data_IF_145588762666
#
_entry.id   IF_145588762666
#
_cell.length_a   1.000
_cell.length_b   1.000
_cell.length_c   1.000
_cell.angle_alpha   90.00
_cell.angle_beta   90.00
_cell.angle_gamma   90.00
#
_symmetry.space_group_name_H-M   'P 1'
#
loop_
_entity.id
_entity.type
_entity.pdbx_description
1 polymer ?
#
# COMPACT_ATOMS: atom_id res chain seq x y z
N UNK A 1 6.86 -27.54 -1.61
CA UNK A 1 6.29 -26.41 -1.20
C UNK A 1 7.22 -25.41 -0.43
N UNK A 2 8.17 -24.81 -0.82
CA UNK A 2 9.26 -24.65 0.41
C UNK A 2 8.95 -23.38 0.83
N UNK A 3 8.77 -23.94 2.03
CA UNK A 3 8.92 -23.07 3.15
C UNK A 3 9.97 -21.76 3.57
N UNK A 4 9.99 -20.55 3.01
CA UNK A 4 10.48 -19.74 3.13
C UNK A 4 10.56 -19.49 5.12
N UNK A 5 11.79 -19.95 5.92
CA UNK A 5 11.81 -19.63 7.11
C UNK A 5 11.70 -18.40 6.90
N UNK A 6 10.89 -17.74 7.47
CA UNK A 6 10.87 -16.22 8.73
C UNK A 6 12.68 -15.96 9.16
N UNK A 7 13.26 -15.58 9.01
CA UNK A 7 14.87 -15.54 9.67
C UNK A 7 14.10 -14.50 11.06
N UNK A 8 14.88 -15.41 12.36
CA UNK A 8 14.86 -14.30 13.40
C UNK A 8 14.83 -13.28 13.75
N UNK A 9 15.66 -12.75 12.78
CA UNK A 9 15.83 -11.42 12.58
C UNK A 9 14.87 -10.42 12.22
N UNK A 10 13.77 -10.31 11.59
CA UNK A 10 12.47 -9.46 11.40
C UNK A 10 11.30 -9.93 12.07
N UNK A 11 11.05 -8.89 12.61
CA UNK A 11 9.63 -8.71 13.60
C UNK A 11 8.31 -8.68 12.87
N UNK A 12 8.52 -8.61 11.43
CA UNK A 12 7.02 -8.59 10.48
C UNK A 12 7.05 -10.14 10.29
N UNK A 13 5.66 -10.53 10.51
CA UNK A 13 5.31 -11.51 9.73
C UNK A 13 4.32 -11.44 8.61
N UNK A 14 4.58 -12.91 7.45
CA UNK A 14 3.55 -12.81 6.30
C UNK A 14 2.34 -13.18 7.25
N UNK A 15 1.65 -13.29 8.42
CA UNK A 15 0.24 -12.35 8.28
C UNK A 15 -0.02 -11.06 8.98
N UNK A 16 0.91 -10.03 8.99
CA UNK A 16 1.21 -8.47 9.21
C UNK A 16 0.96 -7.75 7.90
N UNK A 17 1.89 -8.08 7.02
CA UNK A 17 1.72 -7.86 5.91
C UNK A 17 0.75 -7.89 4.75
N UNK A 18 -0.12 -9.12 4.85
CA UNK A 18 -1.57 -9.41 5.02
C UNK A 18 -2.34 -8.69 5.59
N UNK A 19 -2.68 -8.49 6.68
CA UNK A 19 -3.44 -7.80 7.33
C UNK A 19 -3.11 -6.62 6.90
N UNK A 20 -1.80 -6.14 6.50
CA UNK A 20 -1.58 -4.58 6.47
C UNK A 20 -2.67 -4.05 4.74
N UNK A 21 -2.75 -5.11 4.02
CA UNK A 21 -2.86 -5.35 2.95
C UNK A 21 -4.32 -4.87 2.73
N UNK A 22 -5.56 -5.17 4.00
CA UNK A 22 -6.81 -5.65 4.02
C UNK A 22 -7.38 -4.59 5.05
N UNK A 23 -6.67 -3.96 5.71
CA UNK A 23 -7.17 -2.85 6.74
C UNK A 23 -7.64 -1.40 5.70
N UNK A 24 -8.68 -0.68 6.80
CA UNK A 24 -9.28 0.71 6.65
C UNK A 24 -8.29 1.14 5.53
N UNK A 25 -6.43 1.49 6.26
CA UNK A 25 -5.62 2.04 5.30
C UNK A 25 -5.09 1.66 3.84
N UNK A 26 -5.17 0.13 3.85
CA UNK A 26 -4.62 -0.32 2.11
C UNK A 26 -6.40 -0.05 1.72
N UNK A 27 -6.93 -0.51 1.74
CA UNK A 27 -8.64 -0.39 1.30
C UNK A 27 -9.78 1.09 1.15
N UNK A 28 -8.93 1.91 1.92
CA UNK A 28 -9.75 3.25 2.15
C UNK A 28 -8.11 4.01 2.41
N UNK A 29 -7.34 3.59 1.02
CA UNK A 29 -6.10 4.62 0.53
C UNK A 29 -6.83 6.17 0.28
N UNK A 30 -8.06 5.90 -0.79
CA UNK A 30 -8.29 7.35 -1.07
C UNK A 30 -8.99 7.88 -0.15
N UNK A 31 -9.36 7.73 0.76
CA UNK A 31 -10.17 8.62 1.63
C UNK A 31 -9.32 9.49 2.08
N UNK A 32 -8.19 10.07 1.89
CA UNK A 32 -7.43 10.71 2.97
C UNK A 32 -6.97 12.12 1.81
N UNK A 33 -7.00 11.75 0.36
CA UNK A 33 -6.79 12.71 -0.61
C UNK A 33 -6.64 14.24 -0.21
N UNK A 34 -5.75 14.84 0.65
CA UNK A 34 -5.70 16.05 0.39
C UNK A 34 -4.48 16.88 -0.67
N UNK A 35 -4.65 17.60 -0.79
CA UNK A 35 -3.85 18.83 -1.86
C UNK A 35 -2.54 18.43 -1.65
N UNK A 36 -2.03 18.49 -0.15
CA UNK A 36 -0.63 19.08 -0.03
C UNK A 36 0.09 17.88 0.45
N UNK A 37 -0.36 16.51 0.31
CA UNK A 37 -0.10 15.26 0.72
C UNK A 37 -0.49 13.87 0.18
N UNK A 38 -1.38 14.33 -0.41
CA UNK A 38 -2.29 13.08 -1.16
C UNK A 38 -2.88 12.09 -0.04
N UNK A 39 -2.21 11.10 -0.21
CA UNK A 39 -2.97 9.68 0.49
C UNK A 39 -2.21 9.04 1.62
N UNK A 40 -1.67 10.08 2.14
CA UNK A 40 -0.35 10.10 3.70
C UNK A 40 -1.15 9.37 4.37
N UNK A 41 -2.33 9.80 4.92
CA UNK A 41 -2.84 9.37 5.87
C UNK A 41 -2.97 8.10 5.90
N UNK A 42 -3.71 7.53 4.83
CA UNK A 42 -4.36 6.04 4.91
C UNK A 42 -3.16 5.19 4.77
N UNK A 43 -2.05 5.64 4.11
CA UNK A 43 -0.64 4.71 4.08
C UNK A 43 -0.65 4.72 5.60
N UNK A 44 0.03 5.73 6.11
CA UNK A 44 0.39 5.84 7.82
C UNK A 44 -0.37 4.90 8.46
N UNK A 45 -1.73 5.13 8.53
CA UNK A 45 -3.20 4.34 9.08
C UNK A 45 -2.37 2.56 8.15
N UNK A 46 -2.34 2.41 6.97
CA UNK A 46 -1.85 0.67 6.85
C UNK A 46 -0.95 0.47 7.67
N UNK A 47 -0.13 1.08 7.66
CA UNK A 47 1.45 0.41 7.87
C UNK A 47 1.68 0.74 9.94
N UNK A 48 1.17 1.79 10.25
CA UNK A 48 0.92 1.59 11.71
C UNK A 48 1.19 0.16 12.65
N UNK A 49 0.10 -0.24 12.51
CA UNK A 49 -0.06 -1.91 13.33
C UNK A 49 1.50 -2.37 12.95
N UNK A 50 2.09 -2.65 11.65
CA UNK A 50 3.67 -3.01 11.46
C UNK A 50 4.63 -2.06 12.20
N UNK A 51 4.61 -0.71 12.19
CA UNK A 51 5.72 0.35 12.97
C UNK A 51 5.42 -0.21 14.66
N UNK A 52 4.70 -0.49 14.87
CA UNK A 52 4.37 -0.31 16.80
C UNK A 52 4.82 -1.84 16.90
N UNK A 53 4.95 -3.20 15.80
CA UNK A 53 5.60 -4.34 16.35
C UNK A 53 6.98 -3.57 16.21
N UNK A 54 7.29 -3.10 15.08
CA UNK A 54 9.08 -2.84 14.79
C UNK A 54 9.86 -2.06 16.01
N UNK A 55 9.03 -1.50 16.92
CA UNK A 55 9.30 0.01 17.49
C UNK A 55 8.60 -0.47 18.71
N UNK A 56 8.27 -1.77 19.28
CA UNK A 56 7.71 -1.94 20.92
C UNK A 56 8.67 -1.71 21.74
N UNK A 57 8.34 -1.07 22.43
CA UNK A 57 9.08 -0.77 23.65
C UNK A 57 10.02 0.76 23.78
N UNK A 58 9.43 1.47 22.15
CA UNK A 58 10.01 2.48 21.89
C UNK A 58 9.18 3.36 21.39
N UNK A 59 8.21 4.09 22.47
CA UNK A 59 7.57 4.92 21.56
C UNK A 59 7.87 6.52 20.89
N UNK A 60 9.34 6.95 21.73
CA UNK A 60 9.42 8.25 20.80
C UNK A 60 9.86 7.64 19.55
N UNK A 61 10.63 6.82 19.17
CA UNK A 61 11.16 6.32 17.72
C UNK A 61 9.72 5.54 16.87
N UNK A 62 8.88 5.44 17.43
CA UNK A 62 7.49 5.00 17.17
C UNK A 62 6.94 6.05 16.64
N UNK A 63 6.25 7.56 17.32
CA UNK A 63 6.38 8.75 16.43
C UNK A 63 6.94 9.30 15.83
N UNK A 64 8.24 9.18 15.79
CA UNK A 64 8.90 10.16 14.46
C UNK A 64 9.01 8.92 13.34
N UNK A 65 8.22 7.51 13.21
CA UNK A 65 8.46 6.52 12.44
C UNK A 65 6.28 7.07 11.55
N UNK A 66 5.82 7.03 12.22
CA UNK A 66 4.38 7.83 12.17
C UNK A 66 4.94 9.22 11.40
N UNK A 67 5.68 10.01 11.87
CA UNK A 67 5.70 11.06 11.29
C UNK A 67 6.18 11.06 9.96
N UNK A 68 7.65 10.28 9.90
CA UNK A 68 7.77 9.77 8.58
C UNK A 68 7.23 9.01 7.28
N UNK A 69 6.13 7.98 8.18
CA UNK A 69 5.18 7.75 6.96
C UNK A 69 3.53 8.64 6.88
N UNK A 70 3.37 10.12 7.09
CA UNK A 70 2.92 10.92 6.74
C UNK A 70 3.34 11.95 6.10
N UNK A 71 4.91 11.50 5.28
CA UNK A 71 5.30 12.53 4.10
C UNK A 71 4.61 11.92 2.69
N UNK A 72 4.83 13.00 1.68
CA UNK A 72 3.81 12.90 0.61
C UNK A 72 3.69 11.54 -0.10
N UNK A 73 2.34 11.00 -0.33
CA UNK A 73 2.26 9.64 -0.51
C UNK A 73 1.62 9.61 -1.70
N UNK A 74 1.50 9.19 -3.19
CA UNK A 74 0.92 8.65 -3.80
C UNK A 74 1.18 7.99 -5.14
N UNK A 75 -0.05 6.83 -5.03
CA UNK A 75 0.38 5.50 -6.22
C UNK A 75 -1.26 5.00 -6.50
N UNK A 76 -1.03 4.25 -7.68
CA UNK A 76 -2.18 3.26 -7.93
C UNK A 76 -1.96 2.53 -6.68
N UNK A 77 -3.13 2.76 -6.06
CA UNK A 77 -3.92 1.59 -4.61
C UNK A 77 -3.53 0.00 -4.53
N UNK A 78 -3.80 -0.33 -5.90
CA UNK A 78 -3.15 -1.76 -5.66
C UNK A 78 -1.74 -2.02 -5.40
N UNK A 79 -0.91 -1.18 -5.79
CA UNK A 79 0.37 -1.59 -5.80
C UNK A 79 0.75 -0.66 -4.25
N UNK A 80 0.07 0.10 -3.46
CA UNK A 80 0.25 0.59 -1.77
C UNK A 80 0.53 -0.86 -0.76
N UNK A 81 0.14 -1.55 -1.29
CA UNK A 81 0.88 -2.81 0.50
C UNK A 81 2.20 -3.11 -0.12
N UNK A 82 2.23 -3.39 -1.38
CA UNK A 82 3.71 -3.88 -1.87
C UNK A 82 4.73 -2.70 -1.58
N UNK A 83 4.63 -1.22 -1.60
CA UNK A 83 5.41 -0.52 -1.49
C UNK A 83 5.54 -0.32 0.44
N UNK A 84 4.10 0.08 1.01
CA UNK A 84 4.46 -0.41 2.44
C UNK A 84 4.82 -1.16 2.90
N UNK A 85 4.77 -2.82 2.10
CA UNK A 85 6.10 -3.97 2.68
C UNK A 85 7.63 -3.32 2.45
N UNK A 86 7.90 -2.96 1.51
CA UNK A 86 9.05 -3.00 0.83
C UNK A 86 9.78 -1.48 2.42
N UNK A 87 8.53 -0.85 2.61
CA UNK A 87 9.02 0.11 3.73
C UNK A 87 9.05 -0.48 4.59
N UNK A 88 8.08 -1.27 4.81
CA UNK A 88 8.42 -2.18 6.75
C UNK A 88 9.65 -2.61 6.58
N UNK A 89 9.90 -3.89 5.45
CA UNK A 89 11.57 -3.97 5.54
C UNK A 89 12.77 -3.04 5.84
N UNK A 90 12.88 -1.82 5.42
CA UNK A 90 13.64 -1.07 5.32
C UNK A 90 13.68 -0.40 6.91
N UNK A 91 12.44 -0.09 7.15
CA UNK A 91 12.28 0.03 9.16
C UNK A 91 12.48 -0.85 9.64
N UNK A 92 12.62 -2.00 9.76
CA UNK A 92 13.26 -3.06 10.19
C UNK A 92 15.26 -2.52 10.29
N UNK A 93 15.45 -2.45 9.50
CA UNK A 93 16.61 -1.70 9.29
C UNK A 93 17.00 -0.42 9.71
N UNK A 94 16.40 0.55 9.80
CA UNK A 94 16.27 1.87 10.30
C UNK A 94 16.32 1.38 12.10
N UNK A 95 15.39 0.51 12.42
CA UNK A 95 15.56 0.26 13.69
C UNK A 95 17.07 -0.46 14.18
N UNK A 96 17.46 -0.88 13.62
CA UNK A 96 18.66 -1.67 13.93
C UNK A 96 20.00 -0.88 13.80
N UNK A 97 19.53 0.54 13.15
CA UNK A 97 20.61 1.77 12.63
C UNK A 97 21.64 1.76 11.89
N UNK A 98 21.33 -0.03 10.80
CA UNK A 98 21.42 0.08 9.49
C UNK A 98 21.48 0.45 8.42
N UNK A 99 20.68 1.34 8.29
CA UNK A 99 20.27 2.45 7.11
C UNK A 99 19.73 3.60 8.01
N UNK A 100 19.74 4.86 7.06
CA UNK A 100 19.02 6.57 7.47
C UNK A 100 18.00 5.94 7.61
N UNK A 101 16.95 6.30 8.16
CA UNK A 101 15.71 6.97 8.08
C UNK A 101 15.17 7.54 6.69
N UNK A 102 15.81 8.43 6.60
CA UNK A 102 15.36 9.34 5.15
C UNK A 102 15.33 8.52 3.88
N UNK A 103 15.94 7.67 4.15
CA UNK A 103 16.53 6.62 2.83
C UNK A 103 15.04 5.96 2.72
N UNK A 104 14.02 5.68 3.67
CA UNK A 104 12.82 4.64 3.73
C UNK A 104 11.60 5.92 2.79
N UNK A 105 11.96 7.10 2.69
CA UNK A 105 11.06 8.47 2.18
C UNK A 105 11.56 8.07 0.81
N UNK A 106 12.82 8.00 0.63
CA UNK A 106 13.47 8.07 -0.96
C UNK A 106 13.06 7.01 -1.81
N UNK A 107 13.48 6.24 -1.33
CA UNK A 107 12.56 4.56 -1.76
C UNK A 107 11.04 5.01 -1.56
N UNK A 108 10.40 5.44 -1.05
CA UNK A 108 8.76 5.44 -1.49
C UNK A 108 8.59 6.37 -2.39
N UNK A 109 9.31 7.28 -2.77
CA UNK A 109 9.05 8.67 -4.18
C UNK A 109 9.60 7.87 -5.14
N UNK A 110 10.34 7.09 -4.91
CA UNK A 110 11.23 6.83 -6.40
C UNK A 110 10.49 5.64 -6.62
N UNK A 111 9.94 4.95 -6.03
CA UNK A 111 8.49 3.76 -6.49
C UNK A 111 7.47 4.65 -6.81
N UNK A 112 6.94 5.06 -6.20
CA UNK A 112 5.61 6.07 -6.94
C UNK A 112 5.25 6.33 -7.94
N UNK A 113 6.09 6.88 -8.78
CA UNK A 113 6.63 7.56 -10.27
C UNK A 113 6.22 6.24 -10.69
N UNK A 114 6.87 5.15 -11.52
CA UNK A 114 7.31 4.19 -12.07
C UNK A 114 5.64 3.30 -11.95
N UNK A 115 5.31 2.65 -10.40
CA UNK A 115 4.34 2.27 -10.13
C UNK A 115 3.00 2.67 -10.19
N UNK A 116 2.77 3.73 -10.73
CA UNK A 116 1.79 5.21 -10.65
C UNK A 116 1.54 4.78 -12.19
N UNK A 117 2.37 4.98 -12.90
CA UNK A 117 2.61 4.77 -14.22
C UNK A 117 1.83 3.93 -15.02
N UNK A 118 2.39 2.76 -14.40
CA UNK A 118 1.81 1.17 -14.56
C UNK A 118 0.61 1.23 -13.89
N UNK A 119 0.14 1.39 -13.37
CA UNK A 119 -1.07 1.14 -12.11
C UNK A 119 -2.14 1.79 -12.89
N UNK A 120 -1.50 2.74 -13.42
CA UNK A 120 -3.20 3.40 -14.29
C UNK A 120 -3.08 3.30 -15.42
N UNK A 121 -2.12 2.58 -16.04
CA UNK A 121 -2.38 1.91 -17.25
C UNK A 121 -3.03 0.50 -17.33
N UNK A 122 -2.54 -0.58 -16.39
CA UNK A 122 -3.50 -0.98 -16.28
C UNK A 122 -4.73 -1.69 -15.28
N UNK A 123 -4.69 -0.95 -14.25
CA UNK A 123 -6.19 -0.66 -13.79
C UNK A 123 -6.93 -0.01 -14.18
N UNK A 124 -6.51 0.87 -14.39
CA UNK A 124 -7.59 2.46 -14.41
C UNK A 124 -7.60 2.25 -16.23
N UNK A 125 -7.02 2.35 -16.87
CA UNK A 125 -7.37 2.26 -18.20
C UNK A 125 -7.51 1.17 -19.18
N UNK A 126 -6.77 0.14 -19.02
CA UNK A 126 -7.50 -1.02 -19.67
C UNK A 126 -8.20 -1.89 -19.08
N UNK A 127 -7.95 -2.75 -17.85
CA UNK A 127 -8.90 -3.47 -17.09
C UNK A 127 -10.24 -3.28 -16.75
N UNK A 128 -10.41 -1.36 -16.09
CA UNK A 128 -11.39 -1.08 -16.01
C UNK A 128 -12.41 -0.54 -17.17
N UNK A 129 -12.06 -0.13 -18.19
CA UNK A 129 -12.21 -0.01 -19.97
C UNK A 129 -12.74 -1.30 -20.26
N UNK A 130 -12.33 -2.05 -19.95
CA UNK A 130 -12.32 -3.26 -20.87
C UNK A 130 -13.52 -3.99 -19.90
N UNK A 131 -13.82 -3.70 -18.57
CA UNK A 131 -14.84 -4.22 -18.01
C UNK A 131 -15.99 -3.76 -18.24
N UNK A 132 -15.88 -2.21 -18.24
CA UNK A 132 -17.36 -1.49 -18.56
C UNK A 132 -17.59 -1.59 -20.03
N UNK A 133 -16.39 -1.66 -21.21
CA UNK A 133 -17.41 -2.00 -22.51
C UNK A 133 -17.94 -3.35 -22.37
N UNK A 134 -17.84 -4.39 -21.63
CA UNK A 134 -17.96 -5.85 -21.37
C UNK A 134 -19.39 -5.84 -20.81
N UNK A 135 -19.50 -4.92 -19.64
CA UNK A 135 -20.59 -4.66 -19.12
C UNK A 135 -22.50 -3.94 -19.58
N UNK A 136 -21.40 -2.68 -20.17
CA UNK A 136 -22.76 -1.84 -21.37
C UNK A 136 -23.06 -2.88 -22.39
N UNK A 137 -22.02 -4.07 -23.18
CA UNK A 137 -22.57 -4.91 -23.69
C UNK A 137 -23.59 -5.64 -23.79
N UNK A 138 -23.43 -6.23 -22.09
CA UNK A 138 -24.72 -6.75 -21.53
C UNK A 138 -25.93 -6.31 -21.45
N UNK A 139 -26.04 -4.97 -20.69
CA UNK A 139 -26.86 -4.37 -20.65
C UNK A 139 -27.72 -4.41 -21.69
N UNK A 140 -26.84 -3.34 -22.28
CA UNK A 140 -27.14 -3.27 -24.19
C UNK A 140 -27.84 -4.33 -25.12
N UNK A 141 -27.81 -5.94 -24.43
CA UNK A 141 -28.27 -7.00 -24.86
C UNK A 141 -29.97 -7.32 -24.35
N UNK A 142 -30.14 -6.33 -23.21
CA UNK A 142 -31.14 -6.81 -21.91
C UNK A 142 -30.78 -7.51 -20.48
N UNK A 143 -29.20 -7.63 -20.53
CA UNK A 143 -28.96 -8.59 -19.82
C UNK A 143 -28.98 -8.14 -18.52
N UNK A 144 -29.69 -7.94 -17.23
CA UNK A 144 -29.64 -7.51 -15.94
C UNK A 144 -28.37 -7.86 -15.35
N UNK A 145 -27.37 -8.57 -15.58
CA UNK A 145 -26.38 -9.41 -14.86
C UNK A 145 -25.19 -7.92 -15.75
N UNK A 146 -25.20 -7.08 -16.42
CA UNK A 146 -24.11 -6.17 -16.75
C UNK A 146 -23.62 -5.38 -15.64
N UNK A 147 -24.22 -4.92 -14.75
CA UNK A 147 -23.53 -4.26 -13.49
C UNK A 147 -22.96 -4.90 -12.56
N UNK A 148 -23.12 -6.57 -12.62
CA UNK A 148 -23.04 -7.33 -11.41
C UNK A 148 -21.70 -8.21 -12.26
N UNK A 149 -20.98 -8.21 -13.42
CA UNK A 149 -20.30 -8.30 -14.55
C UNK A 149 -19.45 -7.10 -14.45
N UNK A 150 -19.42 -5.88 -13.92
CA UNK A 150 -18.20 -4.98 -13.99
C UNK A 150 -17.19 -4.82 -12.55
N UNK A 151 -18.84 -5.21 -11.74
CA UNK A 151 -18.20 -5.28 -10.20
C UNK A 151 -17.30 -6.09 -9.66
N UNK A 152 -17.46 -7.73 -10.14
CA UNK A 152 -16.42 -8.31 -9.96
C UNK A 152 -15.00 -8.57 -11.35
#
# INVERSE_FOLDING_TARGET
>A
MRTMTSSPENKITRSDLVKSAVNVGALGMEFSWTYYKQMNIAFCLMVANMLKKIYAGRPDDYAEALHRHCAFFNITVQFAPFVGGIAMAMEEKVARGEIEPESVNDVKAALMGPLSGIGDSIFLSTLRVVAAAVGISLCQAGNPFGPIAFLL
#
